data_IF_367489332642
#
_entry.id   IF_367489332642
#
_cell.length_a   1.000
_cell.length_b   1.000
_cell.length_c   1.000
_cell.angle_alpha   90.00
_cell.angle_beta   90.00
_cell.angle_gamma   90.00
#
_symmetry.space_group_name_H-M   'P 1'
#
loop_
_entity.id
_entity.type
_entity.pdbx_description
1 polymer ?
#
# COMPACT_ATOMS: atom_id res chain seq x y z
N UNK A 1 13.77 -44.55 -19.61
CA UNK A 1 14.19 -43.38 -19.17
C UNK A 1 13.43 -42.13 -19.05
N UNK A 2 12.42 -41.97 -19.99
CA UNK A 2 11.41 -40.46 -19.86
C UNK A 2 10.64 -40.09 -18.78
N UNK A 3 10.13 -41.19 -17.68
CA UNK A 3 9.34 -41.34 -16.78
C UNK A 3 9.55 -40.35 -15.34
N UNK A 4 11.02 -39.86 -14.98
CA UNK A 4 11.41 -39.43 -13.86
C UNK A 4 12.03 -37.79 -14.54
N UNK A 5 11.70 -37.52 -15.82
CA UNK A 5 12.09 -35.80 -16.21
C UNK A 5 10.25 -35.47 -16.25
N UNK A 6 9.38 -35.84 -16.36
CA UNK A 6 8.19 -35.09 -16.44
C UNK A 6 7.34 -35.41 -14.63
N UNK A 7 8.46 -35.50 -13.31
CA UNK A 7 7.86 -35.79 -12.43
C UNK A 7 8.35 -34.70 -11.48
N UNK A 8 9.83 -34.49 -11.98
CA UNK A 8 10.93 -33.80 -11.78
C UNK A 8 10.34 -32.34 -12.40
N UNK A 9 9.52 -31.85 -13.58
CA UNK A 9 9.20 -31.22 -14.17
C UNK A 9 7.78 -29.92 -13.55
N UNK A 10 7.42 -31.25 -13.15
CA UNK A 10 5.43 -31.29 -12.78
C UNK A 10 5.92 -30.60 -11.20
N UNK A 11 6.63 -31.30 -10.30
CA UNK A 11 7.56 -30.79 -8.87
C UNK A 11 8.15 -29.28 -8.84
N UNK A 12 8.45 -28.89 -10.10
CA UNK A 12 9.21 -27.66 -9.92
C UNK A 12 7.71 -26.53 -10.66
N UNK A 13 7.05 -27.08 -10.97
CA UNK A 13 5.71 -26.36 -11.48
C UNK A 13 5.16 -25.53 -10.48
N UNK A 14 4.65 -26.25 -9.42
CA UNK A 14 4.25 -26.66 -8.01
C UNK A 14 4.62 -25.93 -6.87
N UNK A 15 6.25 -25.60 -7.07
CA UNK A 15 6.74 -24.94 -5.94
C UNK A 15 7.33 -23.41 -6.25
N UNK A 16 7.01 -23.10 -7.43
CA UNK A 16 7.77 -21.16 -7.85
C UNK A 16 6.99 -20.48 -6.58
N UNK A 17 5.76 -20.70 -5.91
CA UNK A 17 4.80 -20.00 -4.44
C UNK A 17 5.78 -19.79 -3.92
N UNK A 18 5.76 -21.32 -3.06
CA UNK A 18 6.98 -21.97 -1.70
C UNK A 18 7.93 -20.47 -2.00
N UNK A 19 8.79 -21.02 -3.65
CA UNK A 19 9.84 -20.88 -3.70
C UNK A 19 10.25 -18.50 -3.32
N UNK A 20 9.20 -18.13 -3.83
CA UNK A 20 9.13 -16.77 -3.92
C UNK A 20 9.10 -16.06 -2.29
N UNK A 21 8.38 -16.98 -1.46
CA UNK A 21 7.96 -16.40 -0.23
C UNK A 21 8.47 -17.32 1.12
N UNK A 22 9.88 -18.42 0.37
CA UNK A 22 10.89 -18.55 1.22
C UNK A 22 11.97 -18.21 1.60
N UNK A 23 12.66 -18.73 3.05
CA UNK A 23 13.50 -18.06 3.24
C UNK A 23 14.85 -17.85 2.69
N UNK A 24 14.95 -19.23 1.96
CA UNK A 24 15.79 -20.05 0.89
C UNK A 24 16.18 -17.84 -0.44
N UNK A 25 15.10 -17.85 0.09
CA UNK A 25 14.93 -16.99 -1.28
C UNK A 25 15.20 -14.94 -1.03
N UNK A 26 16.64 -14.74 -1.73
CA UNK A 26 17.64 -13.98 -0.88
C UNK A 26 16.86 -12.47 -1.11
N UNK A 27 15.85 -12.32 -2.16
CA UNK A 27 15.20 -11.49 -2.24
C UNK A 27 13.87 -10.86 -1.52
N UNK A 28 13.32 -12.03 -0.81
CA UNK A 28 12.61 -12.54 0.44
C UNK A 28 12.88 -12.02 1.42
N UNK A 29 14.04 -12.47 2.07
CA UNK A 29 14.67 -12.22 2.80
C UNK A 29 14.98 -11.17 3.59
N UNK A 30 15.41 -10.08 2.13
CA UNK A 30 15.76 -8.62 2.39
C UNK A 30 14.13 -7.80 2.06
N UNK A 31 13.02 -8.46 1.86
CA UNK A 31 11.92 -7.62 1.87
C UNK A 31 11.51 -7.63 3.32
N UNK A 32 11.52 -8.80 4.30
CA UNK A 32 11.57 -8.97 5.69
C UNK A 32 12.41 -7.90 6.14
N UNK A 33 13.53 -7.74 6.08
CA UNK A 33 14.43 -6.96 7.04
C UNK A 33 13.96 -5.57 6.53
N UNK A 34 13.76 -5.66 5.56
CA UNK A 34 13.89 -4.08 4.84
C UNK A 34 11.95 -3.51 5.73
N UNK A 35 11.15 -4.52 5.62
CA UNK A 35 9.70 -4.06 6.67
C UNK A 35 9.96 -4.07 8.18
N UNK A 36 10.82 -4.83 8.68
CA UNK A 36 11.20 -5.16 9.95
C UNK A 36 11.49 -3.56 10.31
N UNK A 37 12.64 -3.45 9.44
CA UNK A 37 13.08 -2.13 9.62
C UNK A 37 12.51 -0.38 9.19
N UNK A 38 11.87 -0.70 8.55
CA UNK A 38 10.34 0.61 8.60
C UNK A 38 9.32 0.54 9.51
N UNK A 39 8.94 -0.29 9.71
CA UNK A 39 8.24 -0.68 11.22
C UNK A 39 8.86 -0.23 12.08
N UNK A 40 9.97 -0.78 12.76
CA UNK A 40 10.76 -0.48 13.52
C UNK A 40 10.91 1.12 14.02
N UNK A 41 11.19 1.93 12.83
CA UNK A 41 11.36 3.22 12.38
C UNK A 41 9.87 4.32 12.56
N UNK A 42 9.39 3.63 12.60
CA UNK A 42 7.69 4.22 12.52
C UNK A 42 7.59 4.15 14.02
N UNK A 43 7.65 3.31 14.69
CA UNK A 43 7.29 3.18 16.21
C UNK A 43 8.70 3.83 16.54
N UNK A 44 9.24 4.54 16.07
CA UNK A 44 10.55 5.43 16.95
C UNK A 44 10.25 6.52 16.78
N UNK A 45 9.38 6.84 15.99
CA UNK A 45 8.69 8.32 15.75
C UNK A 45 7.69 8.60 16.49
N UNK A 46 6.53 7.09 16.48
CA UNK A 46 5.89 7.39 17.85
C UNK A 46 6.31 7.47 19.21
N UNK A 47 7.15 6.91 19.68
CA UNK A 47 8.02 7.39 20.69
C UNK A 47 8.61 8.57 20.86
N UNK A 48 8.90 9.15 19.95
CA UNK A 48 9.94 10.52 19.90
C UNK A 48 8.51 11.41 19.97
N UNK A 49 7.43 11.50 19.30
CA UNK A 49 6.38 12.29 19.57
C UNK A 49 5.34 12.21 21.31
N UNK A 50 5.44 10.88 21.30
CA UNK A 50 4.96 10.86 22.93
C UNK A 50 5.85 11.94 23.81
N UNK A 51 7.16 11.62 23.74
CA UNK A 51 8.79 12.52 24.45
C UNK A 51 8.75 13.73 24.13
N UNK A 52 8.27 14.17 23.20
CA UNK A 52 8.34 15.59 22.73
C UNK A 52 7.17 16.02 23.28
N UNK A 53 5.91 15.55 23.51
CA UNK A 53 4.46 16.12 23.97
C UNK A 53 4.92 16.16 25.39
N UNK A 54 5.38 15.11 26.13
CA UNK A 54 5.51 15.10 27.66
C UNK A 54 6.59 16.27 28.01
N UNK A 55 7.66 16.25 27.34
CA UNK A 55 8.83 17.51 27.28
C UNK A 55 8.17 18.82 27.42
N UNK A 56 7.21 19.04 26.22
CA UNK A 56 6.50 20.52 26.56
C UNK A 56 5.01 20.53 26.98
N UNK A 57 4.86 19.49 27.60
CA UNK A 57 3.35 19.73 28.54
C UNK A 57 2.42 19.90 27.28
N UNK A 58 2.22 19.38 26.24
CA UNK A 58 1.04 19.35 25.76
C UNK A 58 -0.03 18.45 24.93
N UNK A 59 -0.83 18.15 25.23
CA UNK A 59 -2.06 17.06 25.38
C UNK A 59 -2.85 17.64 24.16
N UNK A 60 -3.18 16.76 23.71
CA UNK A 60 -4.51 16.66 22.41
C UNK A 60 -5.77 16.72 23.23
N UNK A 61 -6.36 16.55 24.32
CA UNK A 61 -7.66 16.12 24.41
C UNK A 61 -7.23 17.06 26.21
N UNK A 62 -8.60 17.76 26.21
CA UNK A 62 -9.05 17.75 27.60
C UNK A 62 -8.81 17.07 29.08
N UNK A 63 -9.14 15.92 28.60
CA UNK A 63 -9.23 14.92 29.52
C UNK A 63 -7.67 14.43 30.29
N UNK A 64 -6.93 14.59 29.39
CA UNK A 64 -5.26 14.54 29.50
C UNK A 64 -4.57 15.73 30.57
N UNK A 65 -5.40 16.82 30.26
CA UNK A 65 -5.15 18.35 31.76
C UNK A 65 -5.17 18.50 32.84
N UNK A 66 -6.31 17.32 33.07
CA UNK A 66 -6.22 16.89 34.47
C UNK A 66 -5.06 16.15 35.14
N UNK A 67 -4.06 15.95 34.69
CA UNK A 67 -2.67 15.30 35.02
C UNK A 67 -1.70 16.23 34.83
N UNK A 68 -1.23 17.24 35.50
CA UNK A 68 -0.43 17.91 35.54
C UNK A 68 0.13 19.01 34.64
N UNK A 69 -1.14 20.08 34.73
CA UNK A 69 -0.74 21.48 34.42
C UNK A 69 -0.32 21.44 33.14
N UNK A 70 -0.90 20.86 32.08
CA UNK A 70 -0.93 20.42 30.90
C UNK A 70 -1.62 21.51 29.69
N UNK A 71 -1.49 21.64 28.43
CA UNK A 71 -1.85 22.88 28.28
C UNK A 71 -2.70 22.11 26.91
N UNK A 72 -4.24 22.24 26.51
CA UNK A 72 -4.59 21.67 25.45
C UNK A 72 -3.73 22.71 24.12
N UNK A 73 -3.58 21.76 23.23
CA UNK A 73 -2.73 22.74 22.05
C UNK A 73 -2.05 21.72 20.99
N UNK A 74 -1.26 22.83 20.29
CA UNK A 74 -0.09 22.06 19.41
C UNK A 74 1.28 22.85 19.87
N UNK A 75 2.16 22.02 19.80
CA UNK A 75 2.92 22.45 19.84
C UNK A 75 4.27 22.39 18.18
N UNK A 76 5.18 23.50 17.76
CA UNK A 76 5.59 22.96 16.56
C UNK A 76 6.42 21.88 16.55
N UNK A 77 7.47 21.39 17.51
CA UNK A 77 8.33 20.69 17.47
C UNK A 77 7.42 19.05 17.66
N UNK A 78 5.91 19.03 18.39
CA UNK A 78 5.54 18.02 18.17
C UNK A 78 4.40 17.33 16.76
N UNK A 79 3.94 18.67 16.08
CA UNK A 79 3.59 18.65 14.83
C UNK A 79 4.54 18.38 13.64
N UNK A 80 5.82 18.57 14.24
CA UNK A 80 6.95 18.15 13.11
C UNK A 80 7.14 17.01 13.34
N UNK A 81 7.44 16.22 14.20
CA UNK A 81 7.51 14.48 14.49
C UNK A 81 6.03 13.92 13.77
N UNK A 82 5.33 14.43 13.74
CA UNK A 82 3.51 14.14 13.07
C UNK A 82 3.40 14.18 12.02
N UNK A 83 4.05 15.19 11.04
CA UNK A 83 4.24 15.57 9.63
C UNK A 83 5.22 14.36 9.29
N UNK A 84 6.40 14.08 10.27
CA UNK A 84 6.86 13.15 9.71
C UNK A 84 6.37 12.10 9.43
N UNK A 85 6.09 11.55 10.46
CA UNK A 85 5.13 10.01 10.41
C UNK A 85 4.00 10.22 9.71
N UNK A 86 3.61 11.07 9.42
CA UNK A 86 1.90 11.29 8.35
C UNK A 86 2.95 11.30 6.89
N UNK A 87 4.28 11.62 6.81
CA UNK A 87 4.85 11.30 5.55
C UNK A 87 5.45 9.68 5.08
N UNK A 88 5.38 9.37 6.35
CA UNK A 88 5.76 7.74 6.73
C UNK A 88 4.86 6.76 6.15
N UNK A 89 3.86 7.50 6.59
CA UNK A 89 2.28 6.55 6.57
C UNK A 89 2.09 7.08 4.68
N UNK A 90 2.08 7.94 3.90
CA UNK A 90 2.37 7.85 2.81
C UNK A 90 2.79 7.28 2.09
N UNK A 91 3.68 6.71 2.44
CA UNK A 91 5.29 6.26 1.31
C UNK A 91 5.43 4.51 1.65
N UNK A 92 5.34 4.39 2.78
CA UNK A 92 5.56 3.14 3.59
C UNK A 92 4.82 1.80 3.18
N UNK A 93 3.59 2.26 3.99
CA UNK A 93 2.46 1.10 3.50
C UNK A 93 2.87 1.15 1.44
N UNK A 94 2.84 2.32 0.76
CA UNK A 94 2.69 1.72 -0.97
C UNK A 94 3.76 1.06 -1.22
N UNK A 95 5.28 1.09 -0.16
CA UNK A 95 6.55 0.55 -0.87
C UNK A 95 6.03 -0.87 -0.22
N UNK A 96 5.65 -1.03 1.23
CA UNK A 96 5.24 -2.43 1.43
C UNK A 96 5.08 -3.23 0.76
N UNK A 97 3.91 -3.15 -0.10
CA UNK A 97 2.92 -3.83 -1.07
C UNK A 97 3.50 -3.62 -2.27
N UNK A 98 3.74 -2.78 -3.02
CA UNK A 98 4.81 -2.98 -3.90
C UNK A 98 5.97 -3.53 -4.40
N UNK A 99 6.90 -3.57 -2.97
CA UNK A 99 8.29 -4.28 -2.87
C UNK A 99 7.80 -6.02 -2.86
N UNK A 100 6.24 -5.94 -2.13
CA UNK A 100 6.19 -7.55 -1.82
C UNK A 100 5.41 -8.02 -3.15
N UNK A 101 4.97 -7.06 -4.01
CA UNK A 101 4.24 -7.60 -5.36
C UNK A 101 5.79 -8.02 -6.66
N UNK A 102 6.45 -6.56 -6.37
CA UNK A 102 8.17 -6.67 -7.23
C UNK A 102 8.52 -8.14 -6.81
N UNK A 103 8.32 -8.75 -5.88
CA UNK A 103 9.34 -10.38 -5.86
C UNK A 103 8.98 -11.24 -6.86
N UNK A 104 8.01 -11.17 -7.78
CA UNK A 104 7.24 -12.21 -8.76
C UNK A 104 7.56 -11.08 -10.33
N UNK A 105 8.24 -10.10 -9.97
CA UNK A 105 8.77 -9.64 -11.37
C UNK A 105 10.17 -10.06 -11.41
N UNK A 106 10.04 -10.51 -12.54
CA UNK A 106 12.34 -11.14 -13.17
C UNK A 106 12.78 -10.51 -13.41
N UNK A 107 13.50 -9.68 -12.38
CA UNK A 107 14.41 -8.91 -12.11
C UNK A 107 15.86 -8.91 -11.53
N UNK A 108 16.81 -8.89 -11.51
CA UNK A 108 18.74 -9.16 -11.00
C UNK A 108 18.16 -9.15 -9.35
N UNK A 109 18.35 -10.18 -8.92
CA UNK A 109 18.63 -9.63 -7.21
C UNK A 109 19.20 -8.42 -6.60
N UNK A 110 20.04 -7.62 -6.99
CA UNK A 110 21.24 -6.54 -6.96
C UNK A 110 20.32 -5.44 -6.48
N UNK A 111 19.69 -5.66 -8.32
CA UNK A 111 18.47 -4.19 -8.06
C UNK A 111 17.85 -4.10 -7.13
N UNK A 112 16.84 -5.73 -6.94
CA UNK A 112 15.96 -5.84 -5.48
C UNK A 112 16.59 -4.94 -4.03
N UNK A 113 17.87 -5.85 -3.96
CA UNK A 113 18.80 -5.45 -2.88
C UNK A 113 18.62 -3.70 -2.42
N UNK A 114 19.07 -3.38 -3.60
CA UNK A 114 19.99 -2.28 -4.08
C UNK A 114 18.32 -0.94 -3.47
N UNK A 115 17.22 -0.80 -4.31
CA UNK A 115 16.05 -0.60 -4.42
C UNK A 115 15.47 -0.75 -2.82
N UNK A 116 15.21 -1.49 -2.45
CA UNK A 116 14.85 -1.67 -0.51
C UNK A 116 15.76 -1.44 0.36
N UNK A 117 16.86 -1.53 0.05
CA UNK A 117 18.30 -0.88 1.28
C UNK A 117 18.18 1.08 0.93
N UNK A 118 17.88 1.24 -0.63
CA UNK A 118 18.26 2.92 -0.91
C UNK A 118 16.61 3.63 -0.57
N UNK A 119 15.54 2.73 -0.45
CA UNK A 119 14.12 3.30 0.23
C UNK A 119 14.73 3.30 1.57
N UNK A 120 14.81 2.15 2.24
CA UNK A 120 15.14 2.39 3.73
C UNK A 120 15.84 3.54 3.83
N UNK A 121 17.35 3.34 3.91
CA UNK A 121 18.33 4.74 3.96
C UNK A 121 17.75 6.06 3.64
N UNK A 122 16.76 6.07 2.86
CA UNK A 122 16.22 7.45 2.09
C UNK A 122 14.96 7.75 2.92
N UNK A 123 14.53 6.56 3.42
CA UNK A 123 13.42 6.81 4.75
C UNK A 123 14.25 7.15 5.94
N UNK A 124 15.11 6.72 6.46
CA UNK A 124 15.23 7.24 7.55
C UNK A 124 16.47 8.82 7.89
N UNK A 125 16.91 8.52 6.72
CA UNK A 125 17.30 10.26 6.58
C UNK A 125 16.28 11.33 6.62
N UNK A 126 15.42 11.07 5.71
CA UNK A 126 13.86 11.61 5.96
C UNK A 126 13.42 11.92 7.01
N UNK A 127 13.48 10.68 7.89
CA UNK A 127 13.11 10.91 9.50
C UNK A 127 14.02 11.87 10.31
N UNK A 128 15.12 11.48 9.92
CA UNK A 128 16.29 12.33 10.92
C UNK A 128 16.25 13.81 10.66
N UNK A 129 16.06 14.30 9.35
CA UNK A 129 16.13 15.59 8.91
C UNK A 129 14.89 16.09 8.87
N UNK A 130 13.49 15.24 9.27
CA UNK A 130 12.81 15.79 9.26
C UNK A 130 12.50 16.34 11.05
N UNK A 131 12.88 15.49 12.03
CA UNK A 131 12.15 15.47 13.27
C UNK A 131 13.23 15.30 14.11
N UNK A 132 14.39 15.08 13.85
CA UNK A 132 15.43 14.88 14.95
C UNK A 132 16.60 16.19 14.83
N UNK A 133 17.32 16.61 13.19
CA UNK A 133 18.17 17.68 13.32
C UNK A 133 17.02 18.44 12.08
N UNK A 134 16.30 18.98 12.39
CA UNK A 134 15.89 20.35 10.99
C UNK A 134 17.06 20.85 10.35
N UNK A 135 17.02 20.27 9.04
CA UNK A 135 18.23 21.06 8.60
C UNK A 135 17.67 21.89 7.27
N UNK A 136 18.10 23.04 7.04
CA UNK A 136 17.30 23.51 5.77
C UNK A 136 17.67 23.18 4.42
N UNK A 137 15.88 23.09 3.90
CA UNK A 137 16.16 22.67 2.59
C UNK A 137 17.32 22.63 1.87
N UNK A 138 17.65 22.21 1.13
CA UNK A 138 16.80 21.06 0.07
C UNK A 138 17.19 19.25 0.51
N UNK A 139 17.67 19.14 1.50
CA UNK A 139 17.82 17.46 2.07
C UNK A 139 16.62 16.78 2.56
N UNK A 140 15.98 17.44 2.99
CA UNK A 140 13.99 16.90 3.14
C UNK A 140 13.38 16.54 1.32
N UNK A 141 13.65 17.25 0.68
CA UNK A 141 12.83 17.13 -0.64
C UNK A 141 13.84 15.93 -1.37
N UNK A 142 15.11 15.79 -0.95
CA UNK A 142 15.80 14.70 -1.67
C UNK A 142 15.29 13.57 -1.18
N UNK A 143 15.33 13.27 -0.05
CA UNK A 143 15.04 11.79 0.64
C UNK A 143 13.76 11.27 -0.27
N UNK A 144 12.59 12.42 0.07
CA UNK A 144 11.48 12.15 0.02
C UNK A 144 11.02 11.81 -1.65
N UNK A 145 11.87 12.55 -2.84
CA UNK A 145 12.15 12.51 -3.94
C UNK A 145 12.32 11.12 -4.53
N UNK A 146 13.63 10.78 -3.89
CA UNK A 146 14.30 9.03 -3.52
C UNK A 146 13.05 8.14 -3.72
N UNK A 147 12.18 7.73 -2.31
CA UNK A 147 11.52 7.06 -1.63
C UNK A 147 10.53 6.99 -2.80
N UNK A 148 9.90 8.26 -3.43
CA UNK A 148 9.20 8.35 -4.35
C UNK A 148 9.29 7.81 -6.17
N UNK A 149 10.61 7.94 -5.97
CA UNK A 149 10.99 7.36 -7.33
C UNK A 149 11.26 5.98 -7.74
N UNK A 150 11.65 5.52 -6.53
CA UNK A 150 11.10 3.87 -6.48
C UNK A 150 10.42 3.54 -6.28
N UNK A 151 9.32 3.65 -5.36
CA UNK A 151 8.28 2.93 -5.61
C UNK A 151 7.17 3.68 -6.82
N UNK A 152 7.84 4.82 -7.71
CA UNK A 152 6.87 4.54 -9.06
C UNK A 152 7.55 3.60 -9.94
N UNK A 153 8.84 3.39 -10.06
CA UNK A 153 9.39 2.58 -10.74
C UNK A 153 9.32 0.93 -10.29
N UNK A 154 8.94 0.49 -8.90
CA UNK A 154 8.75 -0.66 -8.94
C UNK A 154 7.53 -0.92 -9.42
N UNK A 155 6.30 -0.04 -9.27
CA UNK A 155 4.94 0.18 -9.38
C UNK A 155 4.80 -0.09 -11.21
N UNK A 156 5.66 0.53 -11.72
CA UNK A 156 5.39 0.33 -13.08
C UNK A 156 6.27 -0.68 -13.82
N UNK A 157 7.15 -1.41 -13.00
CA UNK A 157 7.36 -2.94 -13.22
C UNK A 157 6.37 -3.78 -13.04
N UNK A 158 6.19 -4.09 -12.22
CA UNK A 158 4.89 -4.26 -11.61
C UNK A 158 3.33 -4.51 -12.26
N UNK A 159 3.05 -3.63 -13.02
CA UNK A 159 2.18 -3.05 -13.78
C UNK A 159 2.21 -3.96 -15.00
N UNK A 160 3.12 -3.71 -15.88
CA UNK A 160 4.32 -4.14 -17.13
C UNK A 160 3.90 -5.69 -17.26
N UNK A 161 4.58 -6.18 -15.55
CA UNK A 161 4.47 -7.80 -15.54
C UNK A 161 3.06 -8.49 -15.43
N UNK A 162 2.45 -7.79 -14.95
CA UNK A 162 0.90 -8.08 -15.25
C UNK A 162 0.04 -8.24 -16.17
N UNK A 163 0.56 -6.90 -16.69
CA UNK A 163 -0.40 -6.88 -17.66
C UNK A 163 0.24 -7.60 -18.69
N UNK A 164 1.30 -7.73 -18.89
CA UNK A 164 2.08 -9.01 -20.34
C UNK A 164 1.55 -10.47 -19.94
N UNK A 165 1.39 -10.75 -18.32
CA UNK A 165 1.00 -12.22 -18.22
C UNK A 165 -0.68 -12.25 -18.36
N UNK A 166 -1.15 -11.06 -17.94
CA UNK A 166 -2.93 -11.01 -18.26
C UNK A 166 -3.00 -11.54 -19.83
N UNK A 167 -2.15 -10.47 -20.44
CA UNK A 167 -2.08 -10.47 -22.12
C UNK A 167 -1.72 -12.12 -23.02
N UNK A 168 -0.99 -12.54 -22.14
CA UNK A 168 -0.60 -13.98 -22.21
C UNK A 168 -1.40 -14.83 -22.71
N UNK A 169 -2.46 -15.05 -20.83
CA UNK A 169 -3.39 -15.64 -20.41
C UNK A 169 -4.69 -15.35 -21.29
N UNK A 170 -5.08 -14.23 -22.12
CA UNK A 170 -6.57 -14.24 -22.58
C UNK A 170 -6.28 -13.52 -24.11
N UNK A 171 -5.33 -13.34 -24.67
CA UNK A 171 -5.09 -13.01 -25.94
C UNK A 171 -5.17 -14.15 -27.19
N UNK A 172 -4.84 -15.43 -26.99
CA UNK A 172 -5.21 -16.38 -27.56
C UNK A 172 -6.71 -17.03 -27.62
N UNK A 173 -7.46 -17.10 -28.92
CA UNK A 173 -9.02 -17.90 -28.81
C UNK A 173 -8.84 -19.14 -28.94
N UNK A 174 -9.20 -19.79 -27.96
CA UNK A 174 -10.20 -20.95 -27.84
C UNK A 174 -11.03 -21.24 -26.72
N UNK A 175 -12.24 -20.58 -26.61
CA UNK A 175 -13.49 -20.58 -25.72
C UNK A 175 -13.73 -21.59 -25.01
N UNK A 176 -13.40 -23.15 -25.44
CA UNK A 176 -14.00 -23.95 -24.38
C UNK A 176 -13.28 -24.52 -23.64
N UNK A 177 -11.92 -24.74 -23.26
CA UNK A 177 -11.32 -24.49 -21.98
C UNK A 177 -11.17 -24.05 -21.10
N UNK A 178 -12.64 -22.85 -21.02
CA UNK A 178 -12.25 -21.96 -19.79
C UNK A 178 -13.51 -22.76 -18.90
N UNK A 179 -14.41 -23.37 -19.60
CA UNK A 179 -15.60 -23.63 -18.54
C UNK A 179 -14.93 -25.37 -17.02
N UNK A 180 -13.86 -25.94 -17.74
CA UNK A 180 -14.04 -27.39 -17.21
C UNK A 180 -12.52 -26.80 -15.86
N UNK A 181 -11.66 -26.43 -16.28
CA UNK A 181 -10.96 -26.29 -15.04
C UNK A 181 -11.11 -25.14 -14.21
N UNK A 182 -12.38 -24.68 -13.93
CA UNK A 182 -13.06 -23.33 -13.50
C UNK A 182 -12.91 -23.76 -11.68
N UNK A 183 -12.34 -24.84 -11.28
CA UNK A 183 -12.67 -25.41 -9.85
C UNK A 183 -11.31 -25.67 -9.29
N UNK A 184 -10.34 -25.18 -10.03
CA UNK A 184 -8.89 -25.96 -8.69
C UNK A 184 -8.35 -24.58 -8.21
N UNK A 185 -8.89 -25.16 -6.76
CA UNK A 185 -8.19 -24.40 -5.53
C UNK A 185 -6.99 -24.52 -5.34
N UNK A 186 -6.51 -24.13 -5.93
CA UNK A 186 -4.81 -23.46 -5.73
C UNK A 186 -4.33 -22.26 -6.12
N UNK A 187 -4.18 -21.30 -4.97
CA UNK A 187 -3.99 -20.27 -4.99
C UNK A 187 -2.70 -20.23 -5.38
N UNK A 188 -2.41 -20.31 -6.70
CA UNK A 188 -0.46 -20.04 -7.37
C UNK A 188 -0.32 -18.58 -7.22
N UNK A 189 0.00 -17.61 -6.10
CA UNK A 189 0.97 -16.64 -6.62
C UNK A 189 1.71 -16.69 -7.83
N UNK A 190 1.46 -16.75 -8.91
CA UNK A 190 2.18 -16.36 -10.16
C UNK A 190 0.98 -16.13 -11.04
N UNK A 191 2.01 -14.89 -11.87
CA UNK A 191 1.48 -14.13 -12.88
C UNK A 191 0.89 -14.83 -13.71
N UNK A 192 0.87 -16.07 -13.77
CA UNK A 192 0.03 -17.17 -14.74
C UNK A 192 -1.29 -17.00 -13.88
N UNK A 193 -1.59 -16.97 -12.52
CA UNK A 193 -2.83 -16.96 -11.94
C UNK A 193 -3.70 -15.34 -12.27
N UNK A 194 -4.58 -15.35 -13.14
CA UNK A 194 -5.81 -14.56 -13.26
C UNK A 194 -5.92 -13.50 -12.29
N UNK A 195 -6.58 -14.01 -10.91
CA UNK A 195 -6.89 -13.68 -9.65
C UNK A 195 -5.62 -12.60 -9.02
N UNK A 196 -4.49 -13.65 -8.85
CA UNK A 196 -3.02 -12.84 -8.85
C UNK A 196 -2.27 -11.69 -9.68
N UNK A 197 -2.39 -11.83 -11.04
CA UNK A 197 -2.29 -10.83 -11.93
C UNK A 197 -3.47 -9.56 -11.73
N UNK A 198 -4.64 -9.82 -11.89
CA UNK A 198 -5.24 -8.81 -11.44
C UNK A 198 -5.44 -8.06 -10.11
N UNK A 199 -4.98 -8.81 -8.73
CA UNK A 199 -4.32 -7.90 -7.82
C UNK A 199 -3.70 -7.12 -8.11
N UNK A 200 -2.43 -7.60 -8.56
CA UNK A 200 -1.12 -7.16 -9.29
C UNK A 200 -1.42 -5.75 -9.93
N UNK A 201 -2.16 -5.47 -11.19
CA UNK A 201 -2.37 -4.62 -11.74
C UNK A 201 -3.52 -3.20 -11.21
N UNK A 202 -4.11 -3.85 -10.06
CA UNK A 202 -4.84 -2.86 -9.91
C UNK A 202 -4.12 -2.22 -8.41
N UNK A 203 -3.46 -3.02 -7.74
CA UNK A 203 -2.82 -2.66 -6.84
C UNK A 203 -1.29 -1.50 -7.55
N UNK A 204 -1.15 -1.85 -8.39
CA UNK A 204 -0.01 -0.89 -8.73
C UNK A 204 -0.96 0.62 -9.47
N UNK A 205 -1.92 0.24 -10.18
CA UNK A 205 -2.62 1.49 -10.50
C UNK A 205 -3.06 2.40 -9.56
N UNK A 206 -3.81 1.59 -8.42
CA UNK A 206 -3.83 2.80 -7.02
C UNK A 206 -2.62 3.18 -6.21
N UNK A 207 -1.64 2.73 -6.07
CA UNK A 207 -0.58 3.52 -5.73
C UNK A 207 0.09 4.26 -6.53
N UNK A 208 -0.14 4.03 -7.76
CA UNK A 208 0.40 4.93 -8.85
C UNK A 208 -0.47 6.16 -8.83
N UNK A 209 -2.01 6.05 -8.55
CA UNK A 209 -2.80 7.18 -8.70
C UNK A 209 -2.61 7.83 -7.51
N UNK A 210 -2.49 7.27 -6.30
CA UNK A 210 -2.16 7.88 -4.71
C UNK A 210 -0.88 8.81 -5.09
N UNK A 211 0.22 7.88 -5.19
CA UNK A 211 1.51 9.21 -6.19
C UNK A 211 1.46 10.36 -7.32
N UNK A 212 0.19 10.40 -8.32
CA UNK A 212 -0.37 11.58 -9.02
C UNK A 212 -0.54 12.37 -7.99
N UNK A 213 -1.19 12.35 -6.71
CA UNK A 213 -2.36 12.83 -6.31
C UNK A 213 -1.88 13.88 -5.01
N UNK A 214 -0.59 13.26 -5.03
CA UNK A 214 1.07 13.73 -4.04
C UNK A 214 1.65 14.81 -5.28
N UNK A 215 1.73 14.37 -6.03
CA UNK A 215 2.43 15.37 -7.06
C UNK A 215 1.58 16.31 -7.31
N UNK A 216 0.11 16.57 -7.66
CA UNK A 216 -0.88 17.42 -7.60
C UNK A 216 -0.66 18.10 -6.29
N UNK A 217 -0.50 17.75 -5.17
CA UNK A 217 -0.42 18.74 -4.01
C UNK A 217 0.78 19.73 -4.26
N UNK A 218 2.01 18.81 -4.43
CA UNK A 218 2.98 19.71 -4.49
C UNK A 218 3.03 20.97 -5.61
N UNK A 219 2.31 20.09 -7.04
CA UNK A 219 1.93 21.42 -8.13
C UNK A 219 1.47 22.45 -7.75
N UNK A 220 -0.13 22.22 -6.81
CA UNK A 220 -0.45 23.50 -6.28
C UNK A 220 0.11 24.45 -5.52
N UNK A 221 1.08 23.75 -4.39
CA UNK A 221 1.61 24.55 -3.14
C UNK A 221 3.15 25.48 -3.74
N UNK A 222 3.43 25.13 -5.40
CA UNK A 222 4.77 25.94 -6.15
C UNK A 222 3.92 26.95 -6.94
N UNK A 223 2.43 26.20 -7.28
CA UNK A 223 1.85 27.61 -8.43
C UNK A 223 1.51 28.80 -7.45
N UNK A 224 1.12 28.44 -6.17
CA UNK A 224 0.09 29.62 -5.18
C UNK A 224 1.43 30.10 -4.55
N UNK A 225 2.60 29.51 -4.30
CA UNK A 225 3.89 29.99 -3.60
C UNK A 225 2.99 29.47 -1.78
N UNK A 226 2.26 28.74 -1.51
CA UNK A 226 1.96 28.50 -0.18
C UNK A 226 3.04 26.93 0.49
N UNK A 227 3.43 27.40 1.47
CA UNK A 227 4.38 26.43 1.89
C UNK A 227 3.80 25.50 3.47
N UNK A 228 4.32 24.15 3.30
CA UNK A 228 4.42 23.36 4.71
C UNK A 228 4.85 24.10 5.77
N UNK A 229 5.65 24.69 6.06
CA UNK A 229 6.34 25.04 7.29
C UNK A 229 7.50 26.65 6.87
N UNK A 230 7.20 27.20 8.03
CA UNK A 230 7.65 28.63 8.50
C UNK A 230 8.95 28.28 7.65
N UNK A 231 9.88 27.49 7.66
CA UNK A 231 11.29 27.37 7.16
C UNK A 231 11.57 27.15 5.78
N UNK A 232 10.39 26.52 5.38
CA UNK A 232 10.09 26.30 3.57
C UNK A 232 10.50 28.09 2.84
N UNK A 233 9.92 28.79 3.31
CA UNK A 233 9.14 30.66 3.43
C UNK A 233 10.78 31.24 3.63
N UNK A 234 12.23 30.91 4.19
CA UNK A 234 13.96 31.68 4.00
C UNK A 234 14.24 31.17 2.80
N UNK A 235 14.08 30.46 1.68
CA UNK A 235 14.43 29.93 0.99
C UNK A 235 13.84 30.65 -1.09
N UNK A 236 12.50 30.69 -0.53
CA UNK A 236 11.35 30.99 -1.49
C UNK A 236 10.42 32.20 -2.04
N UNK A 237 10.35 32.70 -0.89
CA UNK A 237 9.44 33.62 -0.05
C UNK A 237 7.55 32.64 -0.21
N UNK A 238 6.77 33.29 -0.05
CA UNK A 238 5.19 33.27 0.43
C UNK A 238 4.78 33.05 1.64
N UNK A 239 3.49 32.55 1.99
CA UNK A 239 2.99 31.99 3.04
C UNK A 239 2.50 31.23 3.59
N UNK A 240 2.24 30.86 4.70
CA UNK A 240 2.00 29.87 5.39
C UNK A 240 0.35 29.25 5.79
N UNK A 241 0.10 29.74 4.24
CA UNK A 241 -2.01 30.01 4.81
C UNK A 241 -2.09 28.66 4.42
N UNK A 242 -3.91 28.50 4.69
CA UNK A 242 -4.46 27.43 4.52
C UNK A 242 -5.51 27.97 3.33
N UNK A 243 -5.15 27.24 2.00
CA UNK A 243 -5.62 27.37 0.63
C UNK A 243 -6.74 26.22 0.67
N UNK A 244 -8.03 26.73 0.21
CA UNK A 244 -9.01 25.86 0.07
C UNK A 244 -8.70 24.19 -1.07
N UNK A 245 -8.03 25.06 -1.82
CA UNK A 245 -7.85 24.18 -3.19
C UNK A 245 -7.24 22.95 -2.70
N UNK A 246 -5.64 23.66 -1.64
CA UNK A 246 -4.09 22.81 -1.40
C UNK A 246 -4.95 21.57 -0.41
N UNK A 247 -6.14 22.07 0.35
CA UNK A 247 -6.85 21.17 1.08
C UNK A 247 -7.80 20.48 0.65
N UNK A 248 -7.90 20.78 -0.18
CA UNK A 248 -8.96 19.79 -0.73
C UNK A 248 -8.38 18.43 -1.72
N UNK A 249 -7.28 18.55 -2.23
CA UNK A 249 -6.11 17.45 -2.93
C UNK A 249 -6.00 17.00 -1.25
N UNK A 250 -5.04 17.38 -0.15
CA UNK A 250 -5.20 17.13 0.39
C UNK A 250 -6.06 16.06 1.38
N UNK A 251 -7.10 16.50 1.10
CA UNK A 251 -8.05 15.57 1.99
C UNK A 251 -8.23 14.10 1.01
N UNK A 252 -8.10 14.29 -0.23
CA UNK A 252 -8.56 13.41 -1.08
C UNK A 252 -6.95 12.60 -0.94
N UNK A 253 -6.07 12.95 -1.08
CA UNK A 253 -4.89 11.92 -0.69
C UNK A 253 -5.09 11.15 1.36
N UNK A 254 -5.73 11.59 1.99
CA UNK A 254 -5.54 10.87 2.86
C UNK A 254 -7.09 10.21 3.05
N UNK A 255 -8.25 10.56 2.39
CA UNK A 255 -9.25 9.37 1.73
C UNK A 255 -8.44 8.32 1.09
N UNK A 256 -7.83 8.30 0.49
CA UNK A 256 -6.64 7.49 -0.17
C UNK A 256 -6.25 6.73 0.94
N UNK A 257 -5.31 7.28 1.67
CA UNK A 257 -4.48 6.29 3.08
C UNK A 257 -5.41 5.73 4.16
N UNK A 258 -6.54 6.19 4.01
CA UNK A 258 -7.78 5.59 4.98
C UNK A 258 -7.98 4.01 4.02
N UNK A 259 -7.72 4.06 2.80
CA UNK A 259 -9.28 3.41 2.14
C UNK A 259 -8.14 2.18 1.22
N UNK A 260 -7.31 2.78 0.63
CA UNK A 260 -6.35 1.86 -0.05
C UNK A 260 -5.27 0.97 0.50
N UNK A 261 -5.03 1.11 1.59
CA UNK A 261 -4.03 0.23 2.31
C UNK A 261 -5.48 -0.59 2.72
N UNK A 262 -6.43 -1.05 3.37
CA UNK A 262 -7.30 -1.77 4.19
C UNK A 262 -7.79 -2.43 2.75
N UNK A 263 -7.57 -2.37 1.09
CA UNK A 263 -8.24 -2.84 0.02
C UNK A 263 -7.02 -3.42 -0.26
N UNK A 264 -5.68 -2.84 -0.24
CA UNK A 264 -4.26 -3.93 -0.32
C UNK A 264 -4.33 -4.94 0.12
N UNK A 265 -4.72 -5.15 1.70
CA UNK A 265 -4.31 -6.56 2.36
C UNK A 265 -5.83 -6.93 2.01
N UNK A 266 -6.90 -6.79 2.18
CA UNK A 266 -8.08 -7.73 2.17
C UNK A 266 -8.06 -8.27 0.47
N UNK A 267 -8.02 -7.35 -0.32
CA UNK A 267 -8.05 -7.76 -1.65
C UNK A 267 -6.79 -8.83 -2.13
N UNK A 268 -5.67 -9.07 -1.17
CA UNK A 268 -4.96 -10.03 -0.97
C UNK A 268 -5.04 -10.97 -0.50
N UNK A 269 -5.87 -11.02 0.63
CA UNK A 269 -6.08 -12.19 1.12
C UNK A 269 -7.53 -13.28 0.69
N UNK A 270 -7.57 -11.97 -0.11
CA UNK A 270 -9.46 -12.28 -0.76
C UNK A 270 -9.20 -13.41 -2.09
N UNK A 271 -7.96 -13.41 -2.40
CA UNK A 271 -7.45 -14.11 -3.72
C UNK A 271 -7.25 -15.73 -2.71
N UNK A 272 -7.13 -16.49 -1.65
CA UNK A 272 -7.95 -17.76 -1.17
C UNK A 272 -8.80 -17.57 -0.67
N UNK A 273 -9.95 -16.87 -1.32
CA UNK A 273 -10.99 -17.36 -1.33
C UNK A 273 -11.77 -17.61 -2.70
N UNK A 274 -12.49 -19.13 -2.66
CA UNK A 274 -12.60 -19.99 -3.57
C UNK A 274 -13.81 -19.37 -4.55
N UNK A 275 -13.65 -18.32 -4.92
CA UNK A 275 -14.48 -17.49 -6.26
C UNK A 275 -13.86 -17.65 -7.86
N UNK A 276 -14.90 -17.33 -8.60
CA UNK A 276 -14.52 -17.62 -9.87
C UNK A 276 -13.63 -15.88 -10.36
N UNK A 277 -12.72 -15.78 -11.27
CA UNK A 277 -11.09 -15.41 -11.36
C UNK A 277 -12.28 -13.46 -12.05
N UNK A 278 -13.69 -13.94 -12.69
CA UNK A 278 -14.59 -12.42 -12.95
C UNK A 278 -14.84 -11.80 -11.83
N UNK A 279 -15.40 -12.59 -10.67
CA UNK A 279 -15.92 -11.73 -9.25
C UNK A 279 -14.44 -11.00 -8.78
N UNK A 280 -13.93 -11.42 -8.65
CA UNK A 280 -12.11 -10.64 -8.36
C UNK A 280 -11.97 -9.48 -9.25
N UNK A 281 -11.75 -9.83 -10.39
CA UNK A 281 -11.99 -8.54 -11.34
C UNK A 281 -13.12 -7.65 -11.47
N UNK A 282 -14.17 -7.92 -11.71
CA UNK A 282 -15.65 -6.82 -10.97
C UNK A 282 -15.07 -6.37 -9.71
N UNK A 283 -15.17 -6.80 -8.94
CA UNK A 283 -14.88 -6.04 -7.50
C UNK A 283 -13.62 -5.35 -7.48
N UNK A 284 -12.35 -5.59 -8.28
CA UNK A 284 -11.00 -4.92 -8.00
C UNK A 284 -11.12 -3.68 -9.30
N UNK A 285 -11.56 -3.66 -10.07
CA UNK A 285 -11.58 -3.16 -11.11
C UNK A 285 -12.77 -1.58 -10.93
N UNK A 286 -13.81 -2.64 -10.25
CA UNK A 286 -15.08 -1.40 -9.71
C UNK A 286 -14.31 -0.90 -8.67
N UNK A 287 -13.88 -0.90 -7.72
CA UNK A 287 -13.23 -0.48 -6.79
C UNK A 287 -11.91 1.05 -7.44
N UNK A 288 -10.76 0.61 -8.37
CA UNK A 288 -10.23 1.15 -8.72
C UNK A 288 -11.03 2.10 -9.56
N UNK A 289 -12.04 1.75 -10.26
CA UNK A 289 -12.73 3.39 -11.40
C UNK A 289 -13.47 3.90 -10.07
N UNK A 290 -13.83 3.77 -9.00
CA UNK A 290 -14.64 4.63 -8.22
C UNK A 290 -13.74 5.50 -7.29
N UNK A 291 -12.52 4.84 -7.34
CA UNK A 291 -11.58 5.73 -6.49
C UNK A 291 -10.86 7.13 -7.19
N UNK A 292 -10.87 6.17 -8.73
CA UNK A 292 -9.82 7.00 -9.22
C UNK A 292 -11.09 8.57 -9.67
N UNK A 293 -12.70 8.18 -10.10
CA UNK A 293 -13.49 8.82 -9.97
C UNK A 293 -13.28 9.84 -8.62
N UNK A 294 -13.84 9.56 -7.89
CA UNK A 294 -13.86 10.01 -6.32
C UNK A 294 -12.72 11.16 -5.97
N UNK A 295 -11.59 10.77 -6.47
CA UNK A 295 -10.31 11.92 -6.60
C UNK A 295 -10.58 12.94 -7.12
N UNK A 296 -11.41 12.71 -8.73
CA UNK A 296 -11.39 13.53 -9.83
C UNK A 296 -12.29 14.17 -9.50
N UNK A 297 -13.17 14.13 -8.70
CA UNK A 297 -14.67 14.66 -8.68
C UNK A 297 -14.43 15.45 -6.75
N UNK A 298 -13.43 15.26 -6.10
CA UNK A 298 -12.93 15.52 -4.90
C UNK A 298 -11.60 16.91 -5.15
N UNK A 299 -10.85 16.16 -6.13
CA UNK A 299 -9.88 17.21 -6.03
C UNK A 299 -9.75 18.09 -7.44
N UNK A 300 -10.05 17.79 -8.62
CA UNK A 300 -9.90 18.16 -9.83
C UNK A 300 -11.42 18.78 -10.20
N UNK A 301 -12.08 18.36 -10.58
CA UNK A 301 -13.72 18.87 -10.59
C UNK A 301 -14.69 19.05 -9.45
N UNK A 302 -14.60 19.76 -9.08
CA UNK A 302 -15.64 20.24 -7.58
C UNK A 302 -17.41 19.86 -8.22
N UNK A 303 -17.78 18.49 -8.14
CA UNK A 303 -19.03 18.24 -8.60
C UNK A 303 -19.63 18.47 -6.90
N UNK A 304 -21.11 19.04 -7.18
CA UNK A 304 -21.70 19.45 -5.92
C UNK A 304 -22.17 17.30 -5.20
N UNK A 305 -22.42 17.59 -3.75
CA UNK A 305 -22.81 16.67 -3.37
C UNK A 305 -24.15 15.56 -4.18
N UNK A 306 -24.80 14.45 -4.79
CA UNK A 306 -24.56 13.56 -3.59
C UNK A 306 -22.90 12.61 -4.84
N UNK A 307 -22.63 13.18 -5.69
CA UNK A 307 -21.39 12.71 -6.37
C UNK A 307 -20.29 11.66 -5.94
N UNK A 308 -19.70 12.63 -4.53
CA UNK A 308 -18.45 12.54 -3.92
C UNK A 308 -19.30 10.64 -2.66
N UNK A 309 -20.28 11.31 -2.39
CA UNK A 309 -20.95 10.42 -1.48
C UNK A 309 -21.21 8.84 -1.88
N UNK A 310 -21.82 8.83 -3.30
CA UNK A 310 -21.91 7.95 -3.86
C UNK A 310 -20.52 6.92 -4.29
N UNK A 311 -19.42 7.86 -4.84
CA UNK A 311 -18.31 7.51 -5.02
C UNK A 311 -17.27 6.84 -4.01
N UNK A 312 -17.58 7.28 -2.56
CA UNK A 312 -17.37 6.60 -1.86
C UNK A 312 -17.85 5.50 -1.06
N UNK A 313 -19.38 5.28 -1.34
CA UNK A 313 -20.00 4.21 -1.00
C UNK A 313 -19.77 3.09 -1.38
N UNK A 314 -19.93 2.92 -2.53
CA UNK A 314 -19.41 1.85 -3.37
C UNK A 314 -18.33 0.93 -3.55
N UNK A 315 -16.72 1.46 -3.53
CA UNK A 315 -15.82 0.93 -2.71
C UNK A 315 -15.79 0.70 -1.45
N UNK A 316 -16.34 1.24 -0.59
CA UNK A 316 -16.95 0.81 0.94
C UNK A 316 -17.30 -0.20 1.38
N UNK A 317 -18.65 -0.66 0.51
CA UNK A 317 -19.37 -1.70 0.27
C UNK A 317 -18.35 -3.25 -0.24
N UNK A 318 -17.95 -2.55 -1.37
CA UNK A 318 -17.05 -3.37 -1.69
C UNK A 318 -15.95 -4.48 -0.87
N UNK A 319 -15.11 -3.54 -0.13
CA UNK A 319 -14.67 -3.60 1.00
C UNK A 319 -15.02 -4.12 2.44
N UNK A 320 -16.11 -3.82 2.76
CA UNK A 320 -17.20 -5.00 3.84
C UNK A 320 -17.25 -5.80 2.81
N UNK A 321 -17.92 -6.63 1.82
CA UNK A 321 -18.11 -7.70 1.25
C UNK A 321 -17.23 -8.41 0.97
N UNK A 322 -15.70 -7.95 1.12
CA UNK A 322 -14.54 -8.77 0.73
C UNK A 322 -14.49 -9.18 2.51
N UNK A 323 -14.16 -8.43 3.09
CA UNK A 323 -14.22 -8.51 4.62
C UNK A 323 -15.18 -9.81 5.25
N UNK A 324 -16.18 -9.50 4.88
CA UNK A 324 -17.52 -10.59 5.44
C UNK A 324 -16.94 -11.74 4.61
N UNK A 325 -17.42 -11.76 3.50
CA UNK A 325 -16.58 -13.00 2.95
C UNK A 325 -15.53 -13.77 3.16
N UNK A 326 -14.46 -12.96 3.19
CA UNK A 326 -12.95 -13.53 3.63
C UNK A 326 -13.58 -14.36 5.37
N UNK A 327 -13.89 -13.48 6.13
CA UNK A 327 -14.26 -13.99 7.31
C UNK A 327 -15.21 -15.46 7.54
N UNK A 328 -16.30 -15.35 6.68
CA UNK A 328 -17.32 -16.67 6.63
C UNK A 328 -16.46 -17.63 6.38
N UNK A 329 -15.17 -17.64 5.22
CA UNK A 329 -14.54 -18.81 4.47
C UNK A 329 -13.51 -19.04 5.48
N UNK A 330 -13.14 -18.77 5.75
CA UNK A 330 -11.91 -18.55 6.95
C UNK A 330 -12.46 -18.87 8.58
N UNK A 331 -13.36 -19.20 9.05
CA UNK A 331 -14.27 -19.50 10.16
C UNK A 331 -14.90 -20.52 9.15
N UNK A 332 -15.62 -21.25 8.74
CA UNK A 332 -16.34 -22.19 8.00
C UNK A 332 -14.97 -23.57 7.61
N UNK A 333 -14.08 -22.69 7.25
CA UNK A 333 -12.62 -23.72 7.06
C UNK A 333 -11.88 -24.25 8.17
N UNK A 334 -12.40 -23.57 9.56
CA UNK A 334 -11.54 -23.94 10.87
C UNK A 334 -12.52 -24.81 11.57
N UNK A 335 -13.81 -25.06 11.25
CA UNK A 335 -14.70 -26.18 11.69
C UNK A 335 -14.86 -27.15 11.49
N UNK A 336 -14.75 -27.06 10.01
CA UNK A 336 -14.64 -28.37 9.12
C UNK A 336 -13.53 -29.16 9.36
N UNK A 337 -11.85 -27.98 9.73
CA UNK A 337 -10.74 -29.36 10.11
C UNK A 337 -11.10 -29.61 11.64
N UNK A 338 -11.99 -28.84 12.51
CA UNK A 338 -12.00 -29.72 13.30
C UNK A 338 -13.07 -31.10 13.91
N UNK A 339 -14.13 -30.82 12.93
CA UNK A 339 -15.22 -32.15 12.99
C UNK A 339 -14.05 -32.94 12.45
N UNK A 340 -13.40 -33.16 11.22
CA UNK A 340 -12.46 -34.20 10.79
C UNK A 340 -11.38 -34.35 11.57
N UNK A 341 -11.13 -33.87 12.72
CA UNK A 341 -10.06 -34.00 13.57
C UNK A 341 -10.73 -35.29 15.05
N UNK A 342 -12.60 -34.88 14.93
CA UNK A 342 -12.81 -35.31 15.75
C UNK A 342 -13.28 -37.00 15.38
N UNK A 343 -13.71 -37.17 14.56
CA UNK A 343 -14.23 -38.15 13.60
C UNK A 343 -13.06 -39.32 13.57
N UNK A 344 -11.45 -38.68 13.88
CA UNK A 344 -10.58 -39.85 13.48
C UNK A 344 -10.06 -40.16 15.06
N UNK A 345 -10.97 -40.02 16.06
CA UNK A 345 -10.43 -40.56 17.24
C UNK A 345 -11.43 -41.47 17.51
N UNK A 346 -13.01 -41.20 17.34
CA UNK A 346 -13.94 -42.21 17.78
C UNK A 346 -14.20 -43.43 16.78
N UNK A 347 -13.61 -44.34 15.95
CA UNK A 347 -13.09 -45.30 14.92
C UNK A 347 -11.94 -45.73 15.67
#
# INVERSE_FOLDING_TARGET
>A
MSENNTSFISKIKSNDILWVTTLENPKFVTYMVVCALLVLKMWWLTVLTVMKRVKHKVVMNEEDTKVGGTTVGSHPDVERVRRAFQNDLENIPAFLFIAFAYLWVSVPSWVVHFLYYLFFVARLGHSVVYAVVPIRPPARGICFVTGFLIVTYMSIHVLIAGIIAYCKKYGGSSELKKVIKMYENNVNLTLDDTKFATYMIVSSLLVLKTMCLIVLTIYHRIRKNIHISEEDIGLSGGTVELDPEIERVRRSVQNDLENIPAFLVISFVYLWVPVPAWTVQVLYYTFLVFRVLHSIVYAIYVVPQPARGLCFAIPFAILFYMCCHVFVYAFSSVISKNEMSTDKYDL
#
